data_IF_620521617884
#
_entry.id   IF_620521617884
#
_cell.length_a   1.000
_cell.length_b   1.000
_cell.length_c   1.000
_cell.angle_alpha   90.00
_cell.angle_beta   90.00
_cell.angle_gamma   90.00
#
_symmetry.space_group_name_H-M   'P 1'
#
loop_
_entity.id
_entity.type
_entity.pdbx_description
1 polymer ?
#
# COMPACT_ATOMS: atom_id res chain seq x y z
N UNK A 1 3.83 -46.70 -40.69
CA UNK A 1 3.66 -44.77 -41.43
C UNK A 1 4.33 -43.73 -40.42
N UNK A 2 5.41 -42.77 -40.66
CA UNK A 2 6.60 -42.34 -40.11
C UNK A 2 5.69 -40.91 -39.40
N UNK A 3 6.21 -41.16 -38.20
CA UNK A 3 5.81 -39.83 -37.39
C UNK A 3 7.04 -38.77 -37.86
N UNK A 4 6.07 -37.52 -38.42
CA UNK A 4 6.40 -36.24 -38.13
C UNK A 4 6.81 -35.17 -37.51
N UNK A 5 7.83 -35.25 -36.65
CA UNK A 5 7.97 -33.98 -35.39
C UNK A 5 8.81 -32.68 -36.36
N UNK A 6 7.88 -31.82 -36.52
CA UNK A 6 8.83 -30.39 -37.33
C UNK A 6 8.82 -29.65 -35.93
N UNK A 7 10.37 -29.48 -35.66
CA UNK A 7 10.82 -28.50 -34.74
C UNK A 7 11.15 -27.42 -35.62
N UNK A 8 10.39 -25.92 -35.15
CA UNK A 8 10.83 -24.49 -35.33
C UNK A 8 11.39 -23.96 -35.01
N UNK A 9 12.99 -23.82 -34.70
CA UNK A 9 13.63 -22.68 -33.80
C UNK A 9 13.60 -21.21 -34.28
N UNK A 10 12.89 -20.59 -33.74
CA UNK A 10 13.62 -19.13 -34.42
C UNK A 10 13.88 -18.59 -33.52
N UNK A 11 15.42 -18.30 -33.52
CA UNK A 11 16.22 -17.44 -33.03
C UNK A 11 16.34 -16.26 -33.22
N UNK A 12 15.75 -14.81 -32.59
CA UNK A 12 15.84 -13.47 -32.76
C UNK A 12 16.88 -12.73 -31.84
N UNK A 13 17.95 -12.60 -32.36
CA UNK A 13 19.05 -11.98 -32.14
C UNK A 13 19.12 -10.15 -32.53
N UNK A 14 18.01 -9.57 -31.40
CA UNK A 14 18.35 -7.99 -31.73
C UNK A 14 19.34 -7.40 -31.10
N UNK A 15 20.56 -7.10 -31.43
CA UNK A 15 21.51 -6.28 -30.83
C UNK A 15 21.27 -5.32 -31.82
N UNK A 16 21.40 -3.96 -30.67
CA UNK A 16 21.32 -2.68 -31.03
C UNK A 16 22.04 -1.55 -29.54
N UNK A 17 23.39 -2.17 -30.02
CA UNK A 17 24.07 -0.97 -29.73
C UNK A 17 24.02 0.14 -28.69
N UNK A 18 25.09 -0.05 -27.32
CA UNK A 18 25.08 0.92 -26.38
C UNK A 18 25.94 2.28 -27.03
N UNK A 19 24.94 3.45 -26.12
CA UNK A 19 25.85 4.67 -26.26
C UNK A 19 26.03 5.35 -24.84
N UNK A 20 27.18 5.30 -24.25
CA UNK A 20 27.44 5.82 -23.27
C UNK A 20 27.79 7.23 -23.13
N UNK A 21 26.37 8.07 -22.70
CA UNK A 21 26.92 9.37 -22.31
C UNK A 21 28.10 9.69 -21.67
N UNK A 22 29.13 10.14 -21.70
CA UNK A 22 29.85 10.65 -20.16
C UNK A 22 30.05 11.93 -20.47
N UNK A 23 29.46 13.12 -19.52
CA UNK A 23 29.93 14.18 -19.19
C UNK A 23 29.49 14.90 -17.85
N UNK A 24 30.51 15.59 -17.08
CA UNK A 24 31.86 15.68 -16.97
C UNK A 24 32.06 16.27 -15.90
N UNK A 25 33.16 15.79 -14.91
CA UNK A 25 33.68 15.83 -14.03
C UNK A 25 34.16 17.40 -13.39
N UNK A 26 33.55 17.84 -13.06
CA UNK A 26 34.75 19.71 -12.41
C UNK A 26 34.80 18.98 -11.14
N UNK A 27 35.79 18.58 -11.04
CA UNK A 27 36.71 18.92 -10.14
C UNK A 27 37.57 20.14 -9.54
N UNK A 28 38.05 20.15 -8.26
CA UNK A 28 38.92 21.38 -7.97
C UNK A 28 37.66 22.00 -6.72
N UNK A 29 38.01 21.91 -5.57
CA UNK A 29 38.22 22.86 -4.51
C UNK A 29 37.75 23.01 -2.77
N UNK A 30 38.90 21.70 -2.62
CA UNK A 30 38.95 21.48 -1.25
C UNK A 30 39.36 22.86 -0.40
N UNK A 31 38.64 22.20 0.30
CA UNK A 31 38.74 23.92 1.34
C UNK A 31 37.79 22.94 2.94
N UNK A 32 38.83 21.99 3.45
CA UNK A 32 37.99 21.87 5.08
C UNK A 32 38.18 23.15 5.82
N UNK A 33 37.32 23.62 6.57
CA UNK A 33 37.77 24.13 7.64
C UNK A 33 36.70 23.81 8.55
N UNK A 34 36.74 23.46 9.81
CA UNK A 34 36.04 22.81 10.98
C UNK A 34 36.05 24.24 11.55
N UNK A 35 34.51 24.01 11.95
CA UNK A 35 34.06 25.29 13.13
C UNK A 35 32.61 25.32 13.49
N UNK A 36 32.56 24.41 14.41
CA UNK A 36 31.22 24.99 15.15
C UNK A 36 30.05 25.52 14.55
N UNK A 37 29.13 25.43 14.36
CA UNK A 37 27.78 25.96 15.31
C UNK A 37 26.35 24.72 15.28
N UNK A 38 26.12 24.73 16.15
CA UNK A 38 24.44 24.32 16.45
C UNK A 38 24.32 22.78 15.62
N UNK A 39 24.08 21.82 16.98
CA UNK A 39 23.16 20.56 17.28
C UNK A 39 22.15 21.45 17.17
N UNK A 40 21.44 21.92 15.95
CA UNK A 40 20.18 21.63 15.21
C UNK A 40 19.88 19.63 15.19
N UNK A 41 20.25 19.08 16.32
CA UNK A 41 19.21 17.78 15.90
C UNK A 41 17.70 17.87 16.09
N UNK A 42 17.19 18.80 15.02
CA UNK A 42 15.54 18.42 14.64
C UNK A 42 14.88 17.25 14.93
N UNK A 43 14.53 16.96 16.10
CA UNK A 43 14.06 15.44 16.32
C UNK A 43 12.72 15.93 15.38
N UNK A 44 12.98 15.08 14.20
CA UNK A 44 11.61 15.31 13.71
C UNK A 44 11.12 14.07 14.14
N UNK A 45 10.24 14.65 14.99
CA UNK A 45 8.81 14.05 16.06
C UNK A 45 7.73 13.86 14.87
N UNK A 46 8.49 12.97 14.81
CA UNK A 46 7.53 11.79 13.82
C UNK A 46 6.41 11.35 14.64
N UNK A 47 5.80 12.16 15.19
CA UNK A 47 4.23 12.33 16.17
C UNK A 47 3.78 13.19 15.74
N UNK A 48 3.55 13.59 15.04
CA UNK A 48 2.17 14.13 14.40
C UNK A 48 1.85 13.08 13.75
N UNK A 49 1.26 12.14 14.69
CA UNK A 49 0.31 11.13 14.72
C UNK A 49 -0.82 11.47 13.35
N UNK A 50 -0.82 11.10 12.25
CA UNK A 50 -1.88 11.39 11.33
C UNK A 50 -3.36 11.50 12.19
N UNK A 51 -3.95 12.59 12.46
CA UNK A 51 -4.89 12.91 13.25
C UNK A 51 -6.49 12.31 12.45
N UNK A 52 -6.11 12.47 11.10
CA UNK A 52 -7.08 11.78 10.33
C UNK A 52 -7.45 10.06 10.35
N UNK A 53 -6.37 9.66 11.01
CA UNK A 53 -6.61 8.11 10.62
C UNK A 53 -7.00 7.77 11.88
N UNK A 54 -7.55 8.35 13.29
CA UNK A 54 -8.63 8.38 14.08
C UNK A 54 -9.63 8.55 14.03
N UNK A 55 -10.28 8.99 12.95
CA UNK A 55 -11.58 9.29 12.55
C UNK A 55 -12.12 8.24 12.28
N UNK A 56 -13.55 8.25 12.90
CA UNK A 56 -14.74 7.00 12.03
C UNK A 56 -14.66 7.29 10.72
N UNK A 57 -14.18 6.30 9.98
CA UNK A 57 -14.01 5.87 8.28
C UNK A 57 -15.63 6.31 7.81
N UNK A 58 -16.95 6.52 8.18
CA UNK A 58 -17.99 6.56 7.79
C UNK A 58 -18.34 8.38 8.03
N UNK A 59 -17.88 9.11 9.31
CA UNK A 59 -17.53 10.79 9.61
C UNK A 59 -16.76 10.88 8.22
N UNK A 60 -15.55 10.54 8.26
CA UNK A 60 -14.47 10.94 7.00
C UNK A 60 -15.43 11.14 5.36
N UNK A 61 -15.65 9.99 5.59
CA UNK A 61 -16.11 10.53 4.14
C UNK A 61 -16.79 11.52 3.93
N UNK A 62 -18.04 11.22 4.93
CA UNK A 62 -19.31 12.06 5.21
C UNK A 62 -18.21 13.75 4.92
N UNK A 63 -17.24 14.06 6.12
CA UNK A 63 -16.79 15.32 5.79
C UNK A 63 -16.20 15.20 4.48
N UNK A 64 -15.54 13.97 3.88
CA UNK A 64 -15.07 14.47 2.59
C UNK A 64 -16.21 14.70 1.49
N UNK A 65 -17.33 14.78 1.34
CA UNK A 65 -18.56 14.89 0.32
C UNK A 65 -18.60 16.24 0.69
N UNK A 66 -19.06 16.93 1.90
CA UNK A 66 -18.60 18.58 2.33
C UNK A 66 -17.99 19.04 1.54
N UNK A 67 -16.50 18.37 1.69
CA UNK A 67 -15.54 19.22 1.11
C UNK A 67 -15.32 18.93 -0.80
N UNK A 68 -16.37 18.51 -0.83
CA UNK A 68 -16.55 18.55 -2.71
C UNK A 68 -17.09 19.23 -2.91
N UNK A 69 -18.31 19.29 -2.23
CA UNK A 69 -19.76 20.09 -2.28
C UNK A 69 -19.16 21.52 -2.22
N UNK A 70 -18.31 21.92 -1.42
CA UNK A 70 -17.69 23.22 -1.29
C UNK A 70 -17.18 23.73 -1.96
N UNK A 71 -16.25 22.54 -2.85
CA UNK A 71 -14.90 23.10 -4.08
C UNK A 71 -16.44 23.35 -5.26
N UNK A 72 -17.29 22.73 -5.53
CA UNK A 72 -18.52 22.51 -6.78
C UNK A 72 -18.67 23.93 -6.42
N UNK A 73 -19.47 24.44 -5.47
CA UNK A 73 -19.98 25.68 -5.20
C UNK A 73 -18.75 26.63 -5.32
N UNK A 74 -17.87 27.03 -4.80
CA UNK A 74 -16.10 27.89 -5.68
C UNK A 74 -15.57 27.55 -6.52
N UNK A 75 -16.74 26.88 -7.41
CA UNK A 75 -16.11 26.90 -8.85
C UNK A 75 -15.15 25.95 -9.20
N UNK A 76 -14.12 25.53 -8.15
CA UNK A 76 -12.98 24.88 -8.20
C UNK A 76 -12.71 23.25 -8.86
N UNK A 77 -13.89 23.03 -9.01
CA UNK A 77 -14.09 21.31 -9.80
C UNK A 77 -15.42 21.42 -10.33
N UNK A 78 -15.87 20.97 -11.53
CA UNK A 78 -16.78 20.70 -12.20
C UNK A 78 -17.55 19.68 -11.72
N UNK A 79 -19.08 19.94 -12.28
CA UNK A 79 -20.00 19.37 -11.49
C UNK A 79 -20.09 17.40 -11.89
N UNK A 80 -19.69 17.27 -13.25
CA UNK A 80 -18.92 16.04 -13.76
C UNK A 80 -18.00 15.40 -12.55
N UNK A 81 -17.13 15.94 -12.23
CA UNK A 81 -16.08 15.75 -10.99
C UNK A 81 -16.49 15.79 -9.90
N UNK A 82 -17.17 16.57 -9.62
CA UNK A 82 -18.04 16.20 -8.24
C UNK A 82 -18.63 15.33 -8.11
N UNK A 83 -19.50 15.04 -8.83
CA UNK A 83 -20.50 13.83 -9.33
C UNK A 83 -19.74 12.43 -9.57
N UNK A 84 -19.07 12.00 -10.13
CA UNK A 84 -18.16 11.08 -9.68
C UNK A 84 -17.64 10.74 -8.21
N UNK A 85 -16.69 12.00 -7.85
CA UNK A 85 -15.95 12.20 -6.43
C UNK A 85 -17.09 11.25 -5.39
N UNK A 86 -18.31 12.33 -5.07
CA UNK A 86 -19.58 11.75 -4.15
C UNK A 86 -20.04 10.25 -4.62
N UNK A 87 -20.24 9.73 -6.05
CA UNK A 87 -20.30 8.26 -6.35
C UNK A 87 -19.35 7.55 -5.84
N UNK A 88 -17.69 7.84 -5.65
CA UNK A 88 -17.04 6.81 -5.32
C UNK A 88 -17.13 6.78 -3.98
N UNK A 89 -17.64 7.51 -2.93
CA UNK A 89 -17.85 8.12 -1.88
C UNK A 89 -18.73 7.39 -1.08
N UNK A 90 -20.01 7.65 -1.90
CA UNK A 90 -21.32 6.87 -1.30
C UNK A 90 -21.30 5.13 -1.61
N UNK A 91 -20.07 5.23 -2.63
CA UNK A 91 -20.00 3.19 -2.75
C UNK A 91 -19.15 2.83 -1.82
N UNK A 92 -18.11 3.45 -1.02
CA UNK A 92 -17.57 3.32 -0.72
C UNK A 92 -18.20 3.30 1.25
N UNK A 93 -18.88 4.38 1.36
CA UNK A 93 -19.89 4.39 2.69
C UNK A 93 -21.08 3.11 2.51
N UNK A 94 -21.70 2.41 1.47
CA UNK A 94 -21.95 1.23 1.19
C UNK A 94 -21.34 0.33 1.89
N UNK A 95 -20.00 -0.05 1.31
CA UNK A 95 -19.49 -1.32 1.67
C UNK A 95 -18.62 -1.56 2.99
N UNK A 96 -18.66 0.05 3.92
CA UNK A 96 -18.59 -0.22 5.09
C UNK A 96 -19.85 -0.67 6.09
N UNK A 97 -20.78 -0.24 5.55
CA UNK A 97 -22.31 -0.34 6.27
C UNK A 97 -22.38 -1.90 6.01
N UNK A 98 -22.41 -2.42 4.64
CA UNK A 98 -22.65 -4.02 4.25
C UNK A 98 -21.53 -4.66 5.00
N UNK A 99 -20.38 -4.38 4.84
CA UNK A 99 -19.18 -5.12 6.06
C UNK A 99 -20.26 -5.48 7.78
N UNK A 100 -20.16 -4.18 8.19
CA UNK A 100 -21.05 -3.56 10.04
C UNK A 100 -22.24 -4.53 10.20
N UNK A 101 -23.05 -5.04 8.71
CA UNK A 101 -24.27 -5.17 8.97
C UNK A 101 -23.94 -6.72 9.32
N UNK A 102 -22.28 -7.47 8.52
CA UNK A 102 -22.55 -8.75 8.56
C UNK A 102 -22.32 -9.39 10.03
N UNK A 103 -22.95 -10.73 10.41
CA UNK A 103 -22.45 -11.08 11.80
C UNK A 103 -20.47 -11.80 11.69
N UNK A 104 -20.29 -11.29 12.93
CA UNK A 104 -18.71 -11.61 13.42
C UNK A 104 -18.23 -12.58 12.71
N UNK A 105 -18.70 -13.34 12.62
CA UNK A 105 -17.78 -14.72 11.88
C UNK A 105 -17.43 -14.97 10.21
N UNK A 106 -18.91 -13.93 9.89
CA UNK A 106 -18.59 -13.34 8.24
C UNK A 106 -17.72 -12.44 7.83
N UNK A 107 -17.37 -11.10 9.13
CA UNK A 107 -16.57 -10.05 8.90
C UNK A 107 -15.26 -10.76 9.45
N UNK A 108 -15.26 -11.99 10.01
CA UNK A 108 -13.19 -12.26 10.43
C UNK A 108 -13.20 -13.47 8.55
N UNK A 109 -13.95 -14.07 8.63
CA UNK A 109 -13.58 -14.42 7.25
C UNK A 109 -13.68 -13.71 6.22
N UNK A 110 -14.22 -12.36 6.31
CA UNK A 110 -13.53 -11.36 4.57
C UNK A 110 -12.60 -11.17 5.18
N UNK A 111 -12.38 -10.86 6.30
CA UNK A 111 -10.73 -10.14 6.67
C UNK A 111 -9.85 -10.94 6.12
N UNK A 112 -10.03 -12.44 6.70
CA UNK A 112 -8.85 -12.99 6.54
C UNK A 112 -8.75 -13.57 5.33
N UNK A 113 -10.02 -13.63 4.42
CA UNK A 113 -9.63 -14.07 2.72
C UNK A 113 -9.05 -12.55 2.11
N UNK A 114 -9.00 -11.47 2.54
CA UNK A 114 -8.64 -10.32 1.96
C UNK A 114 -7.20 -10.43 2.02
N UNK A 115 -6.86 -10.43 3.77
CA UNK A 115 -5.58 -10.80 3.79
C UNK A 115 -4.36 -12.11 3.41
N UNK A 116 -5.39 -13.29 2.84
CA UNK A 116 -4.81 -14.31 2.33
C UNK A 116 -4.34 -13.85 1.03
N UNK A 117 -5.33 -13.63 0.19
CA UNK A 117 -4.80 -13.14 -0.94
C UNK A 117 -3.68 -12.13 -0.98
N UNK A 118 -3.86 -11.05 -0.52
CA UNK A 118 -2.45 -10.23 -0.39
C UNK A 118 -0.67 -11.12 0.29
N UNK A 119 -1.27 -12.02 1.34
CA UNK A 119 -0.14 -12.80 1.20
C UNK A 119 0.39 -13.87 -0.14
N UNK A 120 -0.56 -14.08 -0.55
CA UNK A 120 -0.72 -15.17 -1.77
C UNK A 120 -0.40 -14.22 -2.86
N UNK A 121 -0.26 -12.90 -3.07
CA UNK A 121 0.22 -12.26 -4.30
C UNK A 121 2.10 -12.44 -3.86
N UNK A 122 2.29 -11.76 -2.40
CA UNK A 122 3.39 -11.74 -2.01
C UNK A 122 4.50 -12.82 -2.59
N UNK A 123 3.51 -14.16 -2.02
CA UNK A 123 4.28 -15.07 -2.76
C UNK A 123 4.58 -15.67 -4.45
N UNK A 124 3.60 -14.98 -4.66
CA UNK A 124 3.45 -15.62 -6.11
C UNK A 124 4.71 -14.58 -6.94
N UNK A 125 4.67 -12.94 -6.27
CA UNK A 125 5.75 -12.32 -6.70
C UNK A 125 6.88 -12.32 -6.24
N UNK A 126 7.14 -13.33 -5.40
CA UNK A 126 7.82 -13.55 -5.15
C UNK A 126 9.15 -12.95 -3.87
N UNK A 127 8.12 -11.71 -3.30
CA UNK A 127 8.38 -11.18 -2.00
C UNK A 127 8.95 -12.06 -0.83
N UNK A 128 8.27 -12.91 -0.74
CA UNK A 128 8.27 -13.66 0.94
C UNK A 128 8.21 -14.74 0.44
N UNK A 129 9.25 -16.11 1.00
CA UNK A 129 8.63 -17.48 0.83
C UNK A 129 7.02 -18.35 0.96
N UNK A 130 7.18 -19.22 0.64
CA UNK A 130 5.51 -19.93 1.11
C UNK A 130 5.70 -20.16 2.84
N UNK A 131 6.73 -20.23 3.18
CA UNK A 131 6.36 -20.68 4.45
C UNK A 131 6.64 -19.49 5.48
N UNK A 132 7.03 -18.25 5.18
CA UNK A 132 6.90 -16.97 5.62
C UNK A 132 5.65 -16.40 5.37
N UNK A 133 5.16 -16.60 4.39
CA UNK A 133 3.18 -16.59 3.96
C UNK A 133 2.65 -17.21 4.83
N UNK A 134 2.70 -18.86 4.89
CA UNK A 134 1.70 -19.59 5.76
C UNK A 134 2.02 -19.17 7.31
N UNK A 135 3.51 -18.65 8.10
CA UNK A 135 3.29 -18.18 8.98
C UNK A 135 2.89 -16.78 9.34
N UNK A 136 2.35 -16.27 8.24
CA UNK A 136 1.56 -14.64 8.50
C UNK A 136 0.51 -14.69 8.68
N UNK A 137 -0.30 -15.87 7.86
CA UNK A 137 -1.95 -16.30 7.98
C UNK A 137 -2.32 -16.93 9.24
N UNK A 138 -1.31 -17.50 9.72
CA UNK A 138 -0.97 -18.37 10.78
C UNK A 138 -1.52 -17.21 12.36
N UNK A 139 -0.12 -16.53 11.81
CA UNK A 139 -0.27 -15.40 13.34
C UNK A 139 -1.77 -14.54 13.24
N UNK A 140 -2.52 -14.12 12.03
CA UNK A 140 -3.31 -13.43 11.75
C UNK A 140 -4.01 -13.92 11.91
N UNK A 141 -4.35 -15.15 11.58
CA UNK A 141 -5.68 -15.91 12.16
C UNK A 141 -6.04 -16.12 13.54
N UNK A 142 -5.14 -15.85 14.50
CA UNK A 142 -5.15 -16.35 15.72
C UNK A 142 -5.21 -14.49 16.53
N UNK A 143 -4.70 -13.62 15.44
CA UNK A 143 -4.93 -12.21 16.22
C UNK A 143 -6.63 -11.54 15.85
N UNK A 144 -7.01 -12.70 14.49
CA UNK A 144 -7.97 -12.49 14.27
C UNK A 144 -9.65 -13.43 15.13
N UNK A 145 -8.85 -14.16 15.58
CA UNK A 145 -10.37 -14.86 16.66
C UNK A 145 -10.27 -14.79 17.74
N UNK A 146 -9.04 -13.62 18.63
CA UNK A 146 -9.65 -12.88 19.21
C UNK A 146 -10.46 -11.62 19.55
N UNK A 147 -10.25 -10.98 17.91
CA UNK A 147 -11.16 -9.69 17.81
C UNK A 147 -12.58 -10.13 18.11
N UNK A 148 -12.72 -8.84 18.66
CA UNK A 148 -14.33 -9.27 19.53
C UNK A 148 -15.21 -8.52 18.37
N UNK A 149 -14.68 -7.45 16.82
CA UNK A 149 -15.49 -7.36 15.88
C UNK A 149 -15.75 -5.53 16.22
N UNK A 150 -15.23 -5.24 17.14
CA UNK A 150 -14.99 -3.74 17.29
C UNK A 150 -13.82 -3.38 17.47
N UNK A 151 -13.91 -1.67 15.91
CA UNK A 151 -12.94 -1.17 15.94
C UNK A 151 -11.86 -2.22 14.91
N UNK A 152 -11.55 -1.50 13.93
CA UNK A 152 -10.27 -2.20 12.78
C UNK A 152 -9.45 -3.12 13.54
N UNK A 153 -9.11 -4.48 13.53
CA UNK A 153 -8.25 -5.18 14.12
C UNK A 153 -6.84 -4.33 14.27
N UNK A 154 -6.13 -3.90 15.78
CA UNK A 154 -4.82 -3.46 15.38
C UNK A 154 -3.81 -5.13 15.39
N UNK A 155 -3.58 -5.37 13.86
CA UNK A 155 -3.02 -6.10 13.70
C UNK A 155 -1.37 -6.03 13.93
N UNK A 156 -0.49 -6.43 14.41
CA UNK A 156 1.15 -6.17 14.92
C UNK A 156 1.91 -7.00 13.34
N UNK A 157 1.23 -5.82 12.35
CA UNK A 157 2.08 -6.20 11.05
C UNK A 157 3.63 -5.82 11.14
N UNK A 158 3.82 -4.76 12.06
CA UNK A 158 5.21 -4.14 11.78
C UNK A 158 6.36 -5.18 12.32
N UNK A 159 6.07 -6.46 12.97
CA UNK A 159 7.21 -7.34 13.37
C UNK A 159 7.34 -8.05 12.49
N UNK A 160 6.87 -7.92 11.01
CA UNK A 160 6.62 -9.26 10.04
C UNK A 160 7.62 -8.23 9.19
N UNK A 161 8.37 -7.16 8.78
CA UNK A 161 9.74 -6.50 8.23
C UNK A 161 11.01 -6.32 8.29
N UNK A 162 10.67 -7.12 9.96
CA UNK A 162 12.41 -6.71 10.53
C UNK A 162 12.74 -8.26 10.28
N UNK A 163 12.86 -8.88 10.02
CA UNK A 163 13.75 -10.11 9.97
C UNK A 163 14.50 -11.10 8.35
N UNK A 164 14.67 -9.80 7.58
CA UNK A 164 15.68 -9.53 6.82
C UNK A 164 17.10 -9.13 6.67
N UNK A 165 17.23 -8.86 8.25
CA UNK A 165 18.61 -8.56 8.29
C UNK A 165 19.53 -8.96 9.75
N UNK A 166 20.18 -10.35 9.82
CA UNK A 166 20.48 -10.89 10.77
C UNK A 166 21.56 -11.95 10.26
#
# INVERSE_FOLDING_TARGET
MKKIKILFTIAFIISILSSSVFAVESNIGSKSQDGENGQHKEEIKDKEKCQKCRKDPLKYLEDKKQSIEKDLKEGRISKEEADEKIKEIDQRIQKIKEFNSLPLSEKKAKIYSRFQKHIDKKVSDGIITNEEGQKLLTEFKKELDQWDGKDFPKFNMDKMDHKKHG
#
